data_IF_394822054385
#
_entry.id   IF_394822054385
#
_cell.length_a   1.000
_cell.length_b   1.000
_cell.length_c   1.000
_cell.angle_alpha   90.00
_cell.angle_beta   90.00
_cell.angle_gamma   90.00
#
_symmetry.space_group_name_H-M   'P 1'
#
loop_
_entity.id
_entity.type
_entity.pdbx_description
1 polymer ?
#
# COMPACT_ATOMS: atom_id res chain seq x y z
N UNK A 1 -82.30 6.35 7.77
CA UNK A 1 -81.24 6.26 7.12
C UNK A 1 -79.96 6.80 7.65
N UNK A 2 -78.97 6.28 7.95
CA UNK A 2 -78.43 6.08 8.75
C UNK A 2 -76.50 6.22 7.91
N UNK A 3 -75.72 7.24 8.04
CA UNK A 3 -74.58 7.55 6.79
C UNK A 3 -73.85 6.67 7.77
N UNK A 4 -72.98 5.77 7.21
CA UNK A 4 -71.60 5.17 7.54
C UNK A 4 -70.28 6.21 6.77
N UNK A 5 -69.69 6.67 7.99
CA UNK A 5 -68.19 6.90 7.96
C UNK A 5 -67.37 6.13 6.73
N UNK A 6 -66.49 6.50 6.14
CA UNK A 6 -65.72 4.84 6.29
C UNK A 6 -64.64 5.11 7.02
N UNK A 7 -64.13 4.46 7.38
CA UNK A 7 -63.05 4.33 8.45
C UNK A 7 -61.31 4.68 7.50
N UNK A 8 -61.27 5.44 8.42
CA UNK A 8 -59.69 6.23 7.84
C UNK A 8 -58.57 4.95 8.31
N UNK A 9 -58.44 3.76 7.44
CA UNK A 9 -57.35 2.27 8.34
C UNK A 9 -56.21 2.51 6.73
N UNK A 10 -56.74 2.91 5.44
CA UNK A 10 -56.01 2.83 4.73
C UNK A 10 -54.60 3.46 4.59
N UNK A 11 -54.63 4.83 4.84
CA UNK A 11 -53.20 5.79 5.11
C UNK A 11 -51.94 5.18 5.99
N UNK A 12 -52.23 4.39 7.56
CA UNK A 12 -50.92 4.09 7.83
C UNK A 12 -50.14 2.81 7.33
N UNK A 13 -51.12 2.36 6.43
CA UNK A 13 -50.16 0.74 5.43
C UNK A 13 -49.85 1.66 4.39
N UNK A 14 -50.20 2.20 3.65
CA UNK A 14 -49.34 3.02 2.37
C UNK A 14 -48.07 3.82 2.99
N UNK A 15 -48.51 4.31 3.97
CA UNK A 15 -47.03 5.27 4.70
C UNK A 15 -45.92 4.52 5.05
N UNK A 16 -46.42 3.23 5.21
CA UNK A 16 -45.27 2.23 5.91
C UNK A 16 -44.43 1.14 4.75
N UNK A 17 -45.77 0.93 3.87
CA UNK A 17 -45.06 0.39 2.57
C UNK A 17 -44.21 0.95 1.91
N UNK A 18 -44.55 2.64 1.59
CA UNK A 18 -43.73 3.37 0.86
C UNK A 18 -42.67 3.79 1.30
N UNK A 19 -42.19 3.81 3.21
CA UNK A 19 -41.10 4.00 3.34
C UNK A 19 -40.59 2.56 3.67
N UNK A 20 -41.12 1.47 3.36
CA UNK A 20 -39.74 0.55 3.91
C UNK A 20 -39.40 -0.05 2.45
N UNK A 21 -40.40 0.07 1.01
CA UNK A 21 -39.98 -0.06 -0.36
C UNK A 21 -38.96 0.99 -0.61
N UNK A 22 -38.92 2.35 -0.07
CA UNK A 22 -37.94 3.44 -0.27
C UNK A 22 -36.71 2.98 -0.01
N UNK A 23 -36.46 2.96 1.35
CA UNK A 23 -35.76 2.08 2.26
C UNK A 23 -34.73 1.02 1.49
N UNK A 24 -35.81 -0.03 1.13
CA UNK A 24 -35.29 -1.04 0.14
C UNK A 24 -34.60 -1.04 -1.07
N UNK A 25 -35.17 0.33 -1.81
CA UNK A 25 -34.69 0.73 -3.01
C UNK A 25 -33.27 1.56 -2.63
N UNK A 26 -33.23 2.16 -1.45
CA UNK A 26 -32.04 2.82 -1.44
C UNK A 26 -30.70 1.76 -1.25
N UNK A 27 -31.17 0.44 -0.02
CA UNK A 27 -30.47 -0.13 0.22
C UNK A 27 -29.92 -0.96 -1.43
N UNK A 28 -30.77 -1.28 -2.45
CA UNK A 28 -30.45 -2.32 -4.19
C UNK A 28 -29.37 -0.88 -4.60
N UNK A 29 -29.33 0.28 -4.34
CA UNK A 29 -28.57 1.28 -5.37
C UNK A 29 -27.62 1.93 -4.48
N UNK A 30 -26.87 0.98 -3.56
CA UNK A 30 -26.09 1.78 -2.74
C UNK A 30 -24.26 1.05 -3.55
N UNK A 31 -24.26 1.79 -4.89
CA UNK A 31 -23.09 2.22 -5.56
C UNK A 31 -21.74 2.21 -4.84
N UNK A 32 -21.17 1.09 -4.94
CA UNK A 32 -19.66 1.52 -4.01
C UNK A 32 -18.88 1.79 -5.01
N UNK A 33 -18.44 3.03 -5.35
CA UNK A 33 -17.50 2.87 -5.70
C UNK A 33 -16.09 3.15 -5.06
N UNK A 34 -15.23 1.83 -5.88
CA UNK A 34 -13.70 1.22 -5.14
C UNK A 34 -12.98 1.95 -5.98
N UNK A 35 -11.69 2.64 -5.22
CA UNK A 35 -10.88 2.97 -5.89
C UNK A 35 -9.80 1.90 -5.47
N UNK A 36 -9.37 0.93 -7.09
CA UNK A 36 -8.57 -0.07 -6.73
C UNK A 36 -6.77 0.71 -7.67
N UNK A 37 -6.17 0.11 -7.07
CA UNK A 37 -4.69 0.95 -7.14
C UNK A 37 -4.40 0.36 -8.81
N UNK A 38 -3.81 1.11 -9.56
CA UNK A 38 -3.66 0.80 -10.81
C UNK A 38 -2.08 0.81 -10.89
N UNK A 39 -1.32 0.93 -10.01
CA UNK A 39 0.32 0.86 -9.91
C UNK A 39 0.89 0.63 -8.45
N UNK A 40 1.90 0.67 -7.88
CA UNK A 40 2.70 0.54 -7.13
C UNK A 40 3.20 1.39 -6.21
N UNK A 41 2.98 2.79 -7.24
CA UNK A 41 2.65 4.17 -6.01
C UNK A 41 1.72 4.41 -6.13
N UNK A 42 0.45 3.60 -5.50
CA UNK A 42 -0.44 4.11 -5.19
C UNK A 42 -0.38 3.19 -3.62
N UNK A 43 -0.05 2.01 -3.73
CA UNK A 43 0.37 1.19 -2.61
C UNK A 43 1.24 1.79 -1.29
N UNK A 44 1.30 2.15 -0.19
CA UNK A 44 2.34 2.37 0.58
C UNK A 44 3.22 1.45 1.51
N UNK A 45 4.22 1.80 1.86
CA UNK A 45 5.16 0.36 2.71
C UNK A 45 4.02 0.47 3.72
N UNK A 46 3.24 0.97 4.60
CA UNK A 46 2.46 0.70 5.96
C UNK A 46 1.40 -0.27 5.25
N UNK A 47 0.65 0.22 4.26
CA UNK A 47 -0.48 -0.75 3.94
C UNK A 47 0.42 -2.02 3.47
N UNK A 48 1.45 -2.24 2.67
CA UNK A 48 1.89 -3.47 2.44
C UNK A 48 2.62 -4.13 3.43
N UNK A 49 3.14 -3.74 4.73
CA UNK A 49 3.75 -4.30 6.11
C UNK A 49 2.18 -4.72 7.29
N UNK A 50 0.84 -4.33 6.80
CA UNK A 50 -0.07 -4.54 7.39
C UNK A 50 -0.63 -5.75 6.43
N UNK A 51 -0.72 -5.61 5.52
CA UNK A 51 -1.04 -6.92 4.46
C UNK A 51 -0.25 -8.44 4.95
N UNK A 52 1.32 -8.18 4.75
CA UNK A 52 2.46 -9.22 5.09
C UNK A 52 1.23 -9.61 6.65
N UNK A 53 1.49 -9.33 7.74
CA UNK A 53 1.47 -9.61 8.84
C UNK A 53 -0.04 -10.17 9.21
N UNK A 54 -0.98 -10.07 8.42
CA UNK A 54 -2.29 -10.77 8.04
C UNK A 54 -2.18 -11.74 7.37
N UNK A 55 -1.76 -11.86 6.27
CA UNK A 55 -1.20 -12.57 5.61
C UNK A 55 -0.10 -14.21 6.30
N UNK A 56 0.55 -13.91 6.71
CA UNK A 56 1.68 -15.16 7.45
C UNK A 56 0.96 -15.21 8.55
N UNK A 57 0.17 -14.86 9.26
CA UNK A 57 -0.87 -15.71 10.03
C UNK A 57 -2.35 -16.55 10.01
N UNK A 58 -2.82 -16.13 8.47
CA UNK A 58 -3.84 -16.70 8.07
C UNK A 58 -4.01 -17.67 7.11
N UNK A 59 -4.84 -18.52 6.62
CA UNK A 59 -4.49 -19.61 5.94
C UNK A 59 -6.03 -19.50 5.13
N UNK A 60 -7.18 -18.75 5.46
CA UNK A 60 -8.28 -18.84 5.43
C UNK A 60 -8.23 -17.65 4.09
N UNK A 61 -8.77 -18.00 2.92
CA UNK A 61 -8.61 -17.72 1.41
C UNK A 61 -9.13 -16.51 1.15
N UNK A 62 -10.71 -16.40 2.02
CA UNK A 62 -11.64 -15.86 1.61
C UNK A 62 -11.82 -14.68 2.60
N UNK A 63 -10.94 -14.76 3.72
CA UNK A 63 -10.70 -13.89 4.67
C UNK A 63 -9.68 -13.32 4.47
N UNK A 64 -7.97 -13.81 3.80
CA UNK A 64 -7.32 -12.95 2.91
C UNK A 64 -7.98 -11.69 1.63
N UNK A 65 -8.48 -12.47 0.97
CA UNK A 65 -9.47 -11.81 -0.22
C UNK A 65 -9.70 -10.36 0.31
N UNK A 66 -11.02 -10.44 1.78
CA UNK A 66 -11.20 -9.30 1.91
C UNK A 66 -10.58 -8.20 2.39
N UNK A 67 -9.10 -8.70 3.26
CA UNK A 67 -8.08 -8.39 3.80
C UNK A 67 -7.30 -7.43 2.51
N UNK A 68 -7.14 -7.67 1.74
CA UNK A 68 -6.11 -7.34 0.57
C UNK A 68 -7.01 -6.05 -0.04
N UNK A 69 -8.62 -6.17 -0.23
CA UNK A 69 -9.23 -5.62 -0.90
C UNK A 69 -9.19 -4.05 0.26
N UNK A 70 -9.41 -4.59 1.60
CA UNK A 70 -9.57 -3.39 2.65
C UNK A 70 -8.47 -2.73 2.94
N UNK A 71 -7.15 -3.38 2.78
CA UNK A 71 -6.08 -2.92 2.91
C UNK A 71 -5.63 -2.06 1.53
N UNK A 72 -5.72 -2.32 0.78
CA UNK A 72 -5.16 -1.55 -0.66
C UNK A 72 -5.86 -0.85 -1.23
N UNK A 73 -7.78 -0.98 -1.09
CA UNK A 73 -8.63 -0.19 -1.67
C UNK A 73 -8.87 0.90 -0.89
N UNK A 74 -8.07 0.96 0.44
CA UNK A 74 -8.43 1.84 1.74
C UNK A 74 -9.98 2.18 1.67
N UNK A 75 -10.87 0.67 1.73
CA UNK A 75 -12.65 0.76 2.19
C UNK A 75 -12.51 0.14 3.54
N UNK A 76 -13.36 0.46 4.27
CA UNK A 76 -13.88 -0.24 5.17
C UNK A 76 -14.47 -1.97 5.20
N UNK A 77 -13.91 -2.83 6.02
CA UNK A 77 -14.64 -4.31 5.48
C UNK A 77 -15.85 -4.24 5.17
N UNK A 78 -17.14 -3.89 5.79
CA UNK A 78 -18.37 -3.88 5.77
C UNK A 78 -18.84 -3.20 4.19
N UNK A 79 -18.14 -2.48 3.49
CA UNK A 79 -18.04 -2.15 1.96
C UNK A 79 -17.35 -3.32 1.01
N UNK A 80 -16.51 -4.03 1.41
CA UNK A 80 -16.00 -5.08 0.68
C UNK A 80 -16.85 -5.81 1.08
N UNK A 81 -17.74 -6.35 2.23
CA UNK A 81 -18.57 -7.47 2.01
C UNK A 81 -20.05 -7.20 1.10
N UNK A 82 -19.99 -6.11 0.64
CA UNK A 82 -21.37 -5.46 -0.22
C UNK A 82 -20.49 -5.85 -1.85
N UNK A 83 -19.54 -6.01 -2.31
CA UNK A 83 -19.42 -6.02 -3.56
C UNK A 83 -19.53 -7.54 -3.50
N UNK A 84 -20.03 -7.94 -5.14
CA UNK A 84 -19.88 -9.17 -5.99
C UNK A 84 -19.31 -10.19 -5.63
N UNK A 85 -19.59 -11.11 -5.18
CA UNK A 85 -18.61 -12.46 -5.37
C UNK A 85 -17.91 -12.66 -6.54
N UNK A 86 -18.38 -12.42 -7.70
CA UNK A 86 -17.55 -12.57 -9.22
C UNK A 86 -16.74 -11.53 -9.19
N UNK A 87 -16.94 -10.33 -8.75
CA UNK A 87 -15.89 -8.63 -8.60
C UNK A 87 -14.97 -9.00 -7.56
N UNK A 88 -14.72 -9.50 -6.00
CA UNK A 88 -13.98 -9.78 -5.21
C UNK A 88 -12.56 -10.33 -6.12
N UNK A 89 -12.69 -11.70 -7.41
CA UNK A 89 -11.61 -12.70 -7.57
C UNK A 89 -10.65 -11.51 -8.39
N UNK A 90 -11.81 -10.73 -9.33
CA UNK A 90 -11.02 -10.14 -10.43
C UNK A 90 -10.46 -8.55 -9.39
N UNK A 91 -10.91 -8.11 -8.84
CA UNK A 91 -9.55 -7.11 -7.79
C UNK A 91 -8.65 -7.56 -7.73
N UNK A 92 -8.68 -8.74 -6.66
CA UNK A 92 -7.62 -9.22 -6.14
C UNK A 92 -6.83 -9.90 -7.18
N UNK A 93 -6.91 -10.33 -8.31
CA UNK A 93 -6.00 -10.88 -9.35
C UNK A 93 -5.45 -9.69 -10.06
N UNK A 94 -6.09 -8.34 -10.36
CA UNK A 94 -5.46 -6.89 -10.32
C UNK A 94 -4.45 -6.39 -9.49
N UNK A 95 -4.63 -6.66 -8.30
CA UNK A 95 -3.80 -6.20 -7.27
C UNK A 95 -2.53 -6.99 -7.09
N UNK A 96 -2.85 -8.42 -7.27
CA UNK A 96 -1.68 -9.18 -7.52
C UNK A 96 -0.66 -8.67 -8.64
N UNK A 97 -1.47 -8.50 -9.53
CA UNK A 97 -0.83 -8.47 -10.78
C UNK A 97 0.25 -6.89 -10.82
N UNK A 98 0.21 -6.38 -10.11
CA UNK A 98 0.94 -5.06 -9.45
C UNK A 98 2.65 -5.46 -8.97
N UNK A 99 2.33 -6.96 -8.22
CA UNK A 99 3.49 -7.01 -7.42
C UNK A 99 4.50 -8.05 -8.43
N UNK A 100 3.78 -8.08 -9.67
CA UNK A 100 4.57 -8.75 -10.69
C UNK A 100 5.75 -8.10 -11.53
N UNK A 101 4.97 -6.32 -11.00
CA UNK A 101 5.73 -5.68 -12.00
C UNK A 101 6.99 -5.45 -11.69
N UNK A 102 8.01 -5.44 -12.12
CA UNK A 102 9.90 -5.25 -11.94
C UNK A 102 9.75 -3.85 -11.98
N UNK A 103 9.90 -3.33 -10.81
CA UNK A 103 10.32 -1.65 -10.53
C UNK A 103 11.38 -1.70 -11.23
N UNK A 104 11.31 -0.32 -12.14
CA UNK A 104 12.69 1.01 -12.78
C UNK A 104 13.27 1.12 -11.17
N UNK A 105 14.56 1.27 -11.10
CA UNK A 105 15.12 2.30 -10.17
C UNK A 105 14.98 3.78 -10.38
N UNK A 106 14.56 4.03 -9.04
CA UNK A 106 13.70 5.77 -9.12
C UNK A 106 15.23 5.98 -7.64
N UNK A 107 16.14 6.70 -8.65
CA UNK A 107 17.36 7.33 -7.61
C UNK A 107 16.90 8.44 -6.61
N UNK A 108 15.48 9.62 -6.68
CA UNK A 108 15.00 10.29 -6.01
C UNK A 108 13.69 10.39 -6.31
N UNK A 109 12.89 11.01 -5.32
CA UNK A 109 11.32 11.15 -5.13
C UNK A 109 11.24 11.92 -4.14
N UNK A 110 10.00 12.46 -3.91
CA UNK A 110 9.68 13.77 -3.28
C UNK A 110 8.51 13.20 -2.37
N UNK A 111 9.08 13.49 -0.42
CA UNK A 111 8.28 12.98 0.22
C UNK A 111 8.08 13.93 0.86
N UNK A 112 7.02 14.29 1.95
CA UNK A 112 6.83 15.64 3.14
C UNK A 112 7.16 16.56 2.68
N UNK A 113 7.41 17.00 1.32
CA UNK A 113 7.84 18.08 0.72
C UNK A 113 9.40 18.49 0.98
N UNK A 114 10.14 17.11 0.90
CA UNK A 114 11.77 17.19 0.88
C UNK A 114 12.24 15.89 0.02
N UNK A 115 13.05 16.28 -0.97
CA UNK A 115 13.38 15.50 -2.28
C UNK A 115 14.53 14.52 -1.46
N UNK A 116 14.23 13.20 -1.75
CA UNK A 116 15.09 12.29 -1.07
C UNK A 116 16.22 11.46 -2.34
N UNK A 117 16.94 11.13 -1.89
CA UNK A 117 17.92 10.73 -2.63
C UNK A 117 18.38 9.56 -1.99
N UNK A 118 18.31 8.53 -2.88
CA UNK A 118 19.35 7.03 -2.98
C UNK A 118 20.83 7.41 -2.61
N UNK A 119 21.59 7.07 -1.58
CA UNK A 119 22.97 6.73 -1.20
C UNK A 119 23.87 6.50 -2.48
N UNK A 120 24.39 7.67 -2.72
CA UNK A 120 25.38 7.83 -4.36
C UNK A 120 25.90 6.85 -4.15
N UNK A 121 26.63 6.81 -3.19
CA UNK A 121 28.05 5.58 -3.18
C UNK A 121 27.84 5.10 -2.23
N UNK A 122 27.78 3.76 -2.52
CA UNK A 122 27.33 2.50 -1.71
C UNK A 122 28.73 2.09 -0.96
N UNK A 123 29.91 2.15 -1.68
CA UNK A 123 30.93 1.60 -1.09
C UNK A 123 31.86 2.97 -0.03
N UNK A 124 30.94 4.05 -0.16
CA UNK A 124 31.85 5.37 0.93
C UNK A 124 30.38 5.04 2.42
N UNK A 125 29.80 3.92 2.24
CA UNK A 125 28.78 3.90 3.65
C UNK A 125 29.39 3.62 4.58
N UNK A 126 29.39 4.23 5.61
CA UNK A 126 29.46 3.84 7.13
C UNK A 126 29.25 2.89 7.92
N UNK A 127 30.09 2.44 9.08
CA UNK A 127 29.90 1.32 9.37
C UNK A 127 28.31 1.31 10.32
N UNK A 128 28.18 2.70 10.73
CA UNK A 128 26.75 2.70 10.76
C UNK A 128 25.53 2.36 10.40
N UNK A 129 25.35 3.25 8.90
CA UNK A 129 24.93 2.44 7.85
C UNK A 129 24.80 1.09 7.55
N UNK A 130 25.79 0.89 7.62
CA UNK A 130 25.75 -0.38 7.54
C UNK A 130 25.01 -1.59 8.16
N UNK A 131 25.47 -1.73 9.59
CA UNK A 131 24.87 -1.93 10.66
C UNK A 131 23.46 -1.90 10.72
N UNK A 132 22.86 -1.07 10.29
CA UNK A 132 21.53 -0.76 10.82
C UNK A 132 20.71 -1.28 9.20
N UNK A 133 21.43 -0.86 8.08
CA UNK A 133 20.79 -1.58 7.12
C UNK A 133 20.60 -3.46 6.98
N UNK A 134 21.68 -3.93 7.16
CA UNK A 134 21.43 -4.93 8.08
C UNK A 134 20.86 -5.76 8.66
N UNK A 135 20.15 -4.94 9.98
CA UNK A 135 19.56 -4.82 10.86
C UNK A 135 18.19 -5.35 10.18
N UNK A 136 17.94 -4.11 9.57
CA UNK A 136 16.34 -4.13 8.72
C UNK A 136 15.45 -4.24 7.89
N UNK A 137 16.95 -4.28 7.11
CA UNK A 137 16.44 -5.01 5.85
C UNK A 137 15.65 -6.52 5.07
N UNK A 138 16.33 -7.45 6.22
CA UNK A 138 15.63 -8.51 6.01
C UNK A 138 14.09 -8.95 6.21
N UNK A 139 13.77 -7.85 7.77
CA UNK A 139 12.53 -7.97 7.74
C UNK A 139 11.45 -6.94 7.40
N UNK A 140 10.28 -7.42 6.79
CA UNK A 140 9.48 -6.53 6.13
C UNK A 140 8.85 -5.59 7.11
N UNK A 141 8.74 -5.98 8.22
CA UNK A 141 7.83 -4.81 9.19
C UNK A 141 9.32 -3.95 9.91
N UNK A 142 10.64 -4.18 9.47
CA UNK A 142 11.20 -3.01 9.79
C UNK A 142 11.92 -2.03 8.41
N UNK A 143 11.05 -2.75 7.42
CA UNK A 143 11.38 -2.15 5.78
C UNK A 143 11.76 -0.47 5.74
N UNK A 144 10.80 0.34 6.55
CA UNK A 144 10.74 1.66 7.06
C UNK A 144 11.91 2.17 7.29
N UNK A 145 12.99 1.62 8.13
CA UNK A 145 14.42 1.90 8.69
C UNK A 145 15.40 1.33 7.73
N UNK A 146 15.33 0.59 6.79
CA UNK A 146 16.18 0.49 5.81
C UNK A 146 16.08 0.92 4.82
N UNK A 147 14.82 1.75 4.36
CA UNK A 147 14.69 2.99 3.00
C UNK A 147 15.14 4.06 3.71
N UNK A 148 14.92 4.35 4.98
CA UNK A 148 15.34 5.46 5.73
C UNK A 148 17.28 5.52 5.81
N UNK A 149 17.55 4.15 6.01
CA UNK A 149 19.30 4.53 5.43
C UNK A 149 19.64 4.85 4.18
N UNK A 150 18.82 4.25 3.15
CA UNK A 150 18.98 4.20 1.77
C UNK A 150 18.59 5.56 1.11
N UNK A 151 17.39 6.16 1.49
CA UNK A 151 17.24 7.68 0.83
C UNK A 151 17.10 8.64 1.81
N UNK A 152 18.09 9.74 1.68
CA UNK A 152 17.95 10.72 3.08
C UNK A 152 17.88 12.14 2.05
N UNK A 153 17.31 12.95 2.40
CA UNK A 153 17.05 14.32 1.64
C UNK A 153 18.51 14.95 1.29
N UNK A 154 17.82 15.36 -0.61
CA UNK A 154 19.01 16.23 -0.80
C UNK A 154 19.99 17.19 -0.31
N UNK A 155 20.85 18.02 0.01
CA UNK A 155 21.01 18.77 0.52
C UNK A 155 21.59 20.26 -0.49
N UNK A 156 21.79 19.04 -1.41
CA UNK A 156 22.75 20.04 -2.81
C UNK A 156 22.66 19.17 -4.16
N UNK A 157 21.84 19.76 -5.10
CA UNK A 157 21.45 19.24 -6.57
C UNK A 157 22.08 19.91 -7.65
N UNK A 158 22.95 19.38 -8.34
CA UNK A 158 24.09 19.94 -10.00
C UNK A 158 23.50 19.11 -10.60
N UNK A 159 23.46 19.30 -11.43
CA UNK A 159 22.71 18.54 -12.77
C UNK A 159 22.30 16.80 -12.34
N UNK A 160 23.03 15.92 -12.72
CA UNK A 160 22.24 14.25 -12.74
C UNK A 160 23.17 14.37 -10.91
N UNK A 161 24.15 15.34 -10.64
CA UNK A 161 25.17 15.06 -9.21
C UNK A 161 23.94 15.37 -8.33
N UNK A 162 23.69 14.82 -6.80
CA UNK A 162 23.34 15.23 -5.64
C UNK A 162 24.02 14.85 -4.49
N UNK A 163 24.15 15.18 -3.08
CA UNK A 163 24.74 15.38 -2.05
C UNK A 163 23.24 14.68 -1.02
N UNK A 164 23.33 13.90 -0.29
CA UNK A 164 22.52 13.94 0.64
C UNK A 164 22.55 14.22 1.72
N UNK A 165 21.56 14.36 3.10
CA UNK A 165 22.36 14.24 4.32
C UNK A 165 22.80 13.60 5.15
N UNK A 166 24.18 13.57 6.07
CA UNK A 166 24.69 12.42 6.59
C UNK A 166 23.41 12.05 7.18
N UNK A 167 24.33 10.53 7.71
CA UNK A 167 23.53 9.21 8.35
C UNK A 167 22.96 9.76 10.03
N UNK A 168 22.59 9.94 10.77
CA UNK A 168 22.27 10.15 12.19
C UNK A 168 21.25 8.84 12.61
N UNK A 169 20.37 8.52 12.03
CA UNK A 169 19.56 7.31 12.78
C UNK A 169 18.83 6.49 11.50
N UNK A 170 18.30 5.25 11.27
CA UNK A 170 17.28 4.87 11.34
C UNK A 170 15.78 5.25 10.88
N UNK A 171 15.27 5.51 12.53
CA UNK A 171 14.31 6.38 12.50
C UNK A 171 14.23 7.99 12.82
N UNK A 172 15.19 8.78 11.93
CA UNK A 172 14.95 10.13 11.57
C UNK A 172 13.70 10.40 11.22
N UNK A 173 13.43 10.24 9.90
CA UNK A 173 12.49 10.26 8.68
C UNK A 173 10.94 9.29 9.09
N UNK A 174 9.74 9.40 9.19
CA UNK A 174 8.90 8.25 9.08
C UNK A 174 8.94 7.61 7.74
N UNK A 175 9.14 6.60 7.30
CA UNK A 175 9.26 6.08 5.81
C UNK A 175 7.96 5.11 5.60
N UNK A 176 7.59 5.38 6.94
CA UNK A 176 6.01 3.98 6.30
C UNK A 176 5.00 4.58 5.06
N UNK A 177 4.75 5.28 5.18
CA UNK A 177 3.88 6.16 3.91
C UNK A 177 4.65 6.23 2.66
N UNK A 178 6.09 5.90 2.46
CA UNK A 178 6.60 5.91 0.93
C UNK A 178 6.07 4.97 0.50
N UNK A 179 5.65 4.90 -1.27
CA UNK A 179 5.10 3.89 -1.96
C UNK A 179 5.87 3.05 -2.56
N UNK A 180 5.23 1.80 -2.77
CA UNK A 180 6.04 0.59 -2.91
C UNK A 180 6.70 0.42 -3.91
N UNK A 181 7.05 1.26 -4.82
CA UNK A 181 7.36 1.42 -6.20
C UNK A 181 9.04 2.06 -5.80
N UNK A 182 8.98 3.18 -4.94
CA UNK A 182 10.37 3.47 -4.42
C UNK A 182 10.95 2.17 -3.42
N UNK A 183 10.08 1.95 -2.39
CA UNK A 183 10.82 0.60 -1.58
C UNK A 183 11.38 -0.84 -2.61
N UNK A 184 10.32 -1.23 -3.53
CA UNK A 184 11.03 -2.20 -4.51
C UNK A 184 11.82 -1.76 -5.17
N UNK A 185 12.42 -0.73 -5.97
CA UNK A 185 13.05 0.09 -6.71
C UNK A 185 14.80 0.07 -5.96
N UNK A 186 14.37 0.82 -4.83
CA UNK A 186 15.83 0.61 -4.03
C UNK A 186 16.29 -0.70 -3.27
N UNK A 187 15.42 -1.76 -3.34
CA UNK A 187 15.90 -2.95 -2.86
C UNK A 187 16.17 -3.86 -4.12
N UNK A 188 15.67 -3.80 -5.47
CA UNK A 188 15.91 -4.53 -6.49
C UNK A 188 17.49 -3.77 -6.88
N UNK A 189 17.28 -2.31 -6.86
CA UNK A 189 19.05 -2.02 -7.09
C UNK A 189 20.51 -2.57 -6.18
N UNK A 190 19.89 -2.51 -4.96
CA UNK A 190 20.43 -3.05 -3.78
C UNK A 190 20.66 -4.37 -4.18
N UNK A 191 20.15 -5.18 -4.51
CA UNK A 191 20.36 -6.88 -4.74
C UNK A 191 21.10 -7.43 -5.93
N UNK A 192 20.69 -6.31 -6.88
CA UNK A 192 21.72 -6.59 -8.19
C UNK A 192 22.89 -5.99 -7.65
N UNK A 193 23.19 -5.24 -7.29
CA UNK A 193 24.58 -4.61 -7.00
C UNK A 193 25.62 -5.28 -6.15
N UNK A 194 24.77 -6.30 -5.37
CA UNK A 194 24.95 -7.28 -4.37
C UNK A 194 25.72 -8.33 -4.65
N UNK A 195 24.65 -9.03 -6.58
CA UNK A 195 25.26 -9.99 -6.91
C UNK A 195 26.46 -9.68 -7.56
N UNK A 196 26.04 -8.66 -8.45
CA UNK A 196 27.17 -8.14 -9.51
C UNK A 196 28.99 -7.87 -8.54
N UNK A 197 28.88 -7.61 -7.37
CA UNK A 197 30.38 -7.57 -6.57
C UNK A 197 30.57 -9.23 -6.31
N UNK A 198 29.17 -9.69 -5.87
CA UNK A 198 29.51 -11.29 -5.68
C UNK A 198 30.53 -12.35 -6.88
N UNK A 199 29.42 -12.09 -7.91
CA UNK A 199 29.88 -12.46 -8.90
C UNK A 199 31.67 -11.49 -9.30
N UNK A 200 32.20 -10.68 -9.29
CA UNK A 200 33.18 -9.80 -9.35
C UNK A 200 34.32 -10.66 -8.36
N UNK A 201 34.30 -11.17 -7.44
CA UNK A 201 34.81 -12.05 -6.45
C UNK A 201 35.18 -13.47 -6.76
N UNK A 202 33.93 -14.05 -7.31
CA UNK A 202 34.20 -15.39 -7.95
C UNK A 202 34.88 -15.38 -8.91
N UNK A 203 35.25 -14.30 -9.90
CA UNK A 203 35.57 -14.42 -10.88
C UNK A 203 37.00 -13.97 -11.15
N UNK A 204 37.35 -13.87 -9.68
CA UNK A 204 38.69 -13.66 -9.14
C UNK A 204 39.80 -14.38 -8.24
N UNK A 205 38.96 -15.55 -8.21
CA UNK A 205 39.58 -16.72 -7.54
C UNK A 205 39.24 -17.91 -8.39
#
# INVERSE_FOLDING_TARGET
LKHLEPSNQGGFFFIFVHNTLHFFLHYIYMKVTINIPESLSEITLAQYQKWLKISDNNEDNNFLKQKMIEIFCNIPLKQVLNIKANDIDTIVEDINKLFLIEPKFKDRFQYNGLEFGFIPKLDEMSFGEYIDLDTYLPEWQTMHKAINVLYRPIKYSRKEKYLIEDYESADKYDMKQVTLDIVFSGLVFFWNLKKELLNSILNYL
#
